data_IF_419171171267
#
_entry.id   IF_419171171267
#
_cell.length_a   1.000
_cell.length_b   1.000
_cell.length_c   1.000
_cell.angle_alpha   90.00
_cell.angle_beta   90.00
_cell.angle_gamma   90.00
#
_symmetry.space_group_name_H-M   'P 1'
#
loop_
_entity.id
_entity.type
_entity.pdbx_description
1 polymer ?
#
# COMPACT_ATOMS: atom_id res chain seq x y z
N UNK A 1 -9.87 -32.72 -2.73
CA UNK A 1 -8.93 -31.68 -2.74
C UNK A 1 -9.87 -30.25 -2.64
N UNK A 2 -9.24 -29.03 -1.35
CA UNK A 2 -10.30 -28.02 -2.26
C UNK A 2 -9.26 -27.13 -2.45
N UNK A 3 -9.81 -26.64 -3.38
CA UNK A 3 -9.20 -25.74 -4.83
C UNK A 3 -8.84 -24.46 -3.69
N UNK A 4 -7.81 -24.10 -3.67
CA UNK A 4 -7.61 -23.09 -2.62
C UNK A 4 -8.00 -21.75 -3.57
N UNK A 5 -9.11 -21.33 -3.74
CA UNK A 5 -9.42 -20.24 -4.54
C UNK A 5 -9.03 -19.07 -4.12
N UNK A 6 -7.65 -18.60 -4.76
CA UNK A 6 -6.82 -17.60 -4.38
C UNK A 6 -8.11 -16.50 -4.41
N UNK A 7 -8.31 -16.18 -3.13
CA UNK A 7 -9.42 -15.04 -3.22
C UNK A 7 -7.66 -13.23 -2.89
N UNK A 8 -8.24 -12.46 -3.58
CA UNK A 8 -8.08 -11.16 -3.37
C UNK A 8 -8.09 -10.88 -2.00
N UNK A 9 -7.19 -10.65 -1.03
CA UNK A 9 -7.95 -9.93 0.66
C UNK A 9 -6.94 -8.80 0.42
N UNK A 10 -7.86 -7.77 0.80
CA UNK A 10 -7.42 -6.62 1.52
C UNK A 10 -7.86 -5.99 3.35
N UNK A 11 -7.12 -6.37 4.00
CA UNK A 11 -7.54 -5.98 5.48
C UNK A 11 -6.87 -4.64 5.12
N UNK A 12 -7.28 -3.66 5.99
CA UNK A 12 -7.39 -2.65 6.57
C UNK A 12 -7.86 -2.35 7.52
N UNK A 13 -7.22 -2.11 8.72
CA UNK A 13 -7.39 -1.53 10.44
C UNK A 13 -6.65 -0.53 10.27
N UNK A 14 -6.65 0.00 11.49
CA UNK A 14 -6.21 1.59 12.11
C UNK A 14 -4.95 1.41 11.91
N UNK A 15 -3.95 0.67 12.14
CA UNK A 15 -2.39 0.55 12.33
C UNK A 15 -1.87 -0.78 11.58
N UNK A 16 -2.76 -1.51 10.34
CA UNK A 16 -2.34 -2.39 9.64
C UNK A 16 -3.14 -2.89 8.19
N UNK A 17 -2.32 -2.51 7.23
CA UNK A 17 -2.47 -3.21 5.65
C UNK A 17 -2.05 -4.73 5.81
N UNK A 18 -3.17 -5.49 5.78
CA UNK A 18 -2.98 -6.78 4.85
C UNK A 18 -3.30 -7.31 3.44
N UNK A 19 -2.51 -7.71 2.52
CA UNK A 19 -2.55 -7.34 1.23
C UNK A 19 -2.03 -8.91 0.69
N UNK A 20 -3.24 -9.78 0.23
CA UNK A 20 -3.03 -11.04 -0.97
C UNK A 20 -3.62 -11.04 -1.97
N UNK A 21 -3.16 -11.03 -2.49
CA UNK A 21 -3.31 -11.56 -4.45
C UNK A 21 -2.55 -12.15 -5.02
N UNK A 22 -2.86 -13.53 -6.00
CA UNK A 22 -1.94 -14.03 -6.93
C UNK A 22 -1.12 -14.89 -5.85
N UNK A 23 -1.02 -15.18 -5.01
CA UNK A 23 0.42 -15.46 -4.23
C UNK A 23 0.96 -14.44 -3.61
N UNK A 24 1.19 -13.56 -3.54
CA UNK A 24 1.61 -12.34 -3.12
C UNK A 24 1.62 -11.82 -2.32
N UNK A 25 2.04 -11.15 -1.17
CA UNK A 25 1.53 -10.91 -0.04
C UNK A 25 2.52 -9.25 0.48
N UNK A 26 1.61 -7.85 0.74
CA UNK A 26 1.92 -7.35 1.51
C UNK A 26 1.50 -7.16 3.12
N UNK A 27 1.94 -6.86 3.74
CA UNK A 27 2.10 -6.18 5.45
C UNK A 27 2.58 -5.44 5.68
N UNK A 28 2.42 -3.99 5.87
CA UNK A 28 2.40 -2.83 6.43
C UNK A 28 1.64 -2.64 7.79
N UNK A 29 2.85 -2.32 8.85
CA UNK A 29 2.21 -1.78 10.39
C UNK A 29 2.96 -0.70 10.41
N UNK A 30 1.79 0.33 10.83
CA UNK A 30 1.81 1.53 11.42
C UNK A 30 2.86 1.78 12.57
N UNK A 31 3.69 2.46 12.59
CA UNK A 31 4.77 2.23 13.75
C UNK A 31 4.84 4.04 13.85
N UNK A 32 5.35 4.65 15.26
CA UNK A 32 5.44 6.46 15.57
C UNK A 32 6.19 7.24 14.15
N UNK A 33 7.45 6.25 13.50
CA UNK A 33 8.15 6.61 12.35
C UNK A 33 7.34 6.53 11.01
N UNK A 34 6.28 6.09 10.84
CA UNK A 34 6.09 5.43 9.47
C UNK A 34 5.42 4.48 9.35
N UNK A 35 5.24 3.67 8.02
CA UNK A 35 4.33 2.25 7.47
C UNK A 35 5.87 1.00 7.84
N UNK A 36 5.92 0.58 8.46
CA UNK A 36 7.04 -0.63 8.16
C UNK A 36 7.02 -1.78 7.56
N UNK A 37 7.44 -1.94 6.44
CA UNK A 37 6.76 -3.37 5.64
C UNK A 37 7.57 -4.88 6.67
N UNK A 38 6.72 -5.40 7.32
CA UNK A 38 6.59 -6.27 7.88
C UNK A 38 6.90 -8.11 7.31
N UNK A 39 5.95 -7.86 6.07
CA UNK A 39 6.17 -8.96 4.91
C UNK A 39 5.79 -8.54 3.73
N UNK A 40 6.73 -8.65 2.71
CA UNK A 40 6.59 -8.22 0.87
C UNK A 40 6.92 -9.71 0.15
N UNK A 41 6.15 -9.75 -0.85
CA UNK A 41 6.87 -10.47 -1.70
C UNK A 41 8.21 -10.06 -2.55
N UNK A 42 9.22 -10.85 -2.85
CA UNK A 42 10.33 -10.18 -3.31
C UNK A 42 9.70 -9.99 -5.43
N UNK A 43 8.50 -10.72 -5.58
CA UNK A 43 7.84 -10.18 -6.79
C UNK A 43 6.88 -9.06 -7.14
N UNK A 44 6.96 -8.37 -5.91
CA UNK A 44 5.69 -6.79 -5.86
C UNK A 44 6.16 -5.89 -6.97
N UNK A 45 5.39 -5.44 -7.85
CA UNK A 45 5.58 -4.22 -8.45
C UNK A 45 6.16 -3.03 -7.70
N UNK A 46 5.87 -2.99 -6.26
CA UNK A 46 6.18 -1.99 -5.66
C UNK A 46 7.67 -1.88 -5.14
N UNK A 47 8.21 -2.81 -5.11
CA UNK A 47 9.61 -2.98 -4.99
C UNK A 47 9.91 -2.89 -3.44
N UNK A 48 9.16 -3.17 -2.57
CA UNK A 48 9.10 -2.88 -1.14
C UNK A 48 9.68 -4.14 -0.80
N UNK A 49 10.72 -4.29 -0.06
CA UNK A 49 10.90 -5.60 1.09
C UNK A 49 10.81 -5.16 2.37
N UNK A 50 10.85 -6.01 2.77
CA UNK A 50 10.72 -6.70 4.43
C UNK A 50 11.90 -6.35 5.25
N UNK A 51 11.26 -4.97 5.79
CA UNK A 51 12.12 -3.74 6.65
C UNK A 51 11.85 -2.57 5.99
N UNK A 52 11.76 -2.82 5.12
CA UNK A 52 11.08 -1.31 4.69
C UNK A 52 10.66 -0.58 5.26
N UNK A 53 11.02 0.65 5.52
CA UNK A 53 10.03 1.86 6.04
C UNK A 53 9.85 3.03 4.83
N UNK A 54 8.16 3.00 4.83
CA UNK A 54 7.76 3.98 4.12
C UNK A 54 7.56 5.47 5.16
N UNK A 55 7.82 6.52 4.31
CA UNK A 55 8.20 7.86 5.20
C UNK A 55 7.48 8.95 4.36
N UNK A 56 7.40 8.90 3.05
CA UNK A 56 6.02 9.57 2.15
C UNK A 56 6.44 8.95 1.28
N UNK A 57 4.95 9.77 0.84
CA UNK A 57 4.16 9.16 -0.79
C UNK A 57 3.55 10.21 -1.26
N UNK A 58 3.94 10.53 -2.44
CA UNK A 58 4.16 12.17 -3.24
C UNK A 58 4.37 12.92 -2.16
N UNK A 59 3.27 13.89 -2.14
CA UNK A 59 3.65 15.23 -0.96
C UNK A 59 3.12 14.66 0.21
N UNK A 60 2.99 13.53 0.79
CA UNK A 60 1.83 13.47 1.73
C UNK A 60 3.24 12.74 2.62
N UNK A 61 3.53 12.90 3.97
CA UNK A 61 4.21 12.01 4.99
C UNK A 61 2.90 10.96 5.34
N UNK A 62 4.07 9.94 5.17
CA UNK A 62 2.94 8.89 5.65
C UNK A 62 3.56 8.24 7.26
N UNK A 63 2.88 8.02 7.73
CA UNK A 63 2.35 7.87 9.63
C UNK A 63 1.71 6.72 9.98
N UNK A 64 0.70 6.15 8.95
CA UNK A 64 -0.68 5.70 9.11
C UNK A 64 -0.92 5.16 7.92
N UNK A 65 -1.76 3.81 7.84
CA UNK A 65 -2.12 3.57 6.87
C UNK A 65 -3.08 4.25 6.03
N UNK A 66 -3.84 4.79 6.58
CA UNK A 66 -4.85 6.03 6.22
C UNK A 66 -4.65 6.72 5.26
N UNK A 67 -3.17 7.60 5.51
CA UNK A 67 -2.77 8.08 4.85
C UNK A 67 -2.09 7.90 3.85
N UNK A 68 -1.53 6.77 3.65
CA UNK A 68 -1.01 6.33 2.57
C UNK A 68 -2.14 5.86 1.47
N UNK A 69 -3.41 5.30 2.23
CA UNK A 69 -4.58 5.10 0.83
C UNK A 69 -4.82 6.30 0.38
N UNK A 70 -5.02 7.32 1.24
CA UNK A 70 -5.14 9.03 0.43
C UNK A 70 -4.53 9.53 -0.45
N UNK A 71 -2.79 8.88 -0.34
CA UNK A 71 -1.84 9.57 -1.27
C UNK A 71 -2.01 8.79 -2.51
N UNK A 72 -1.93 7.51 -2.06
CA UNK A 72 -2.34 6.85 -3.66
C UNK A 72 -3.59 7.17 -4.08
N UNK A 73 -4.59 7.52 -3.58
CA UNK A 73 -6.15 8.27 -4.26
C UNK A 73 -5.36 9.73 -5.04
N UNK A 74 -4.94 10.38 -4.64
CA UNK A 74 -4.73 11.34 -4.60
C UNK A 74 -3.73 11.13 -6.12
N UNK A 75 -3.19 10.67 -6.36
CA UNK A 75 -2.36 10.67 -7.35
C UNK A 75 -3.49 10.29 -8.30
N UNK A 76 -4.72 9.82 -8.42
CA UNK A 76 -5.32 9.77 -9.46
C UNK A 76 -5.20 8.96 -10.42
N UNK A 77 -4.52 7.73 -10.22
CA UNK A 77 -4.06 6.74 -11.64
C UNK A 77 -2.81 7.27 -12.03
N UNK A 78 -2.18 8.04 -11.71
CA UNK A 78 -0.61 8.65 -12.06
C UNK A 78 0.21 7.84 -11.35
N UNK A 79 1.47 7.96 -11.56
CA UNK A 79 3.02 7.35 -10.99
C UNK A 79 3.23 8.35 -9.92
N UNK A 80 3.53 7.47 -8.35
CA UNK A 80 3.89 7.98 -7.48
C UNK A 80 5.19 7.65 -6.88
N UNK A 81 6.02 8.62 -6.63
CA UNK A 81 7.06 8.52 -5.72
C UNK A 81 6.74 8.52 -4.04
N UNK A 82 7.61 7.11 -4.04
CA UNK A 82 7.58 6.74 -2.33
C UNK A 82 8.87 6.56 -1.83
N UNK A 83 8.90 7.59 -0.87
CA UNK A 83 10.62 6.95 -0.07
C UNK A 83 10.26 6.57 1.38
N UNK A 84 11.49 5.35 1.11
CA UNK A 84 11.44 4.57 1.99
C UNK A 84 12.88 4.20 2.91
N UNK A 85 12.67 3.99 4.03
CA UNK A 85 14.15 3.92 4.52
C UNK A 85 14.22 2.39 4.88
N UNK A 86 15.49 1.99 3.81
CA UNK A 86 15.65 0.54 4.02
C UNK A 86 17.04 0.20 4.84
N UNK A 87 17.49 -0.49 5.75
CA UNK A 87 18.43 -0.03 6.68
C UNK A 87 19.59 1.36 6.80
N UNK A 88 18.62 1.89 7.02
CA UNK A 88 18.56 3.33 7.53
C UNK A 88 19.58 4.12 6.34
N UNK A 89 18.99 3.98 5.16
CA UNK A 89 19.29 4.34 3.80
C UNK A 89 18.18 5.00 3.19
N UNK A 90 17.66 6.01 2.68
CA UNK A 90 16.42 6.45 2.39
C UNK A 90 17.01 6.11 0.75
N UNK A 91 15.60 5.10 0.00
CA UNK A 91 15.33 5.11 -1.11
C UNK A 91 14.06 5.49 -1.85
N UNK A 92 14.10 6.11 -3.59
CA UNK A 92 13.20 6.41 -3.68
C UNK A 92 12.57 5.55 -4.76
N UNK A 93 11.46 5.24 -4.78
CA UNK A 93 11.11 4.19 -5.44
C UNK A 93 9.74 4.82 -6.20
N UNK A 94 9.13 4.60 -7.27
CA UNK A 94 8.68 4.77 -8.56
C UNK A 94 7.62 3.97 -8.75
N UNK A 95 6.16 4.42 -7.94
CA UNK A 95 4.85 3.31 -8.34
C UNK A 95 4.04 3.66 -9.14
N UNK A 96 4.28 2.45 -10.29
CA UNK A 96 3.16 2.99 -11.53
C UNK A 96 1.74 2.72 -10.73
N UNK A 97 0.78 3.00 -11.27
CA UNK A 97 -0.82 3.21 -10.75
C UNK A 97 -1.35 2.20 -10.82
N UNK A 98 -1.16 0.79 -11.98
CA UNK A 98 -1.38 -0.47 -11.76
C UNK A 98 -0.77 -1.54 -10.44
N UNK A 99 0.60 -0.94 -9.98
CA UNK A 99 1.13 -1.51 -9.52
C UNK A 99 0.65 -1.12 -7.70
N UNK A 100 -0.25 -0.27 -7.41
CA UNK A 100 -0.81 -0.11 -6.34
C UNK A 100 -2.15 0.22 -6.29
N UNK A 101 -2.88 0.23 -7.12
CA UNK A 101 -4.21 -0.31 -7.52
C UNK A 101 -4.86 -0.71 -6.63
N UNK A 102 -4.12 -2.57 -6.64
CA UNK A 102 -4.76 -3.63 -5.89
C UNK A 102 -4.35 -3.13 -4.45
N UNK A 103 -3.86 -2.26 -3.71
CA UNK A 103 -4.05 -1.60 -2.37
C UNK A 103 -5.13 -0.48 -2.18
N UNK A 104 -5.66 -0.25 -3.20
CA UNK A 104 -7.24 1.08 -2.68
C UNK A 104 -7.89 -0.29 -2.21
N UNK A 105 -9.06 0.79 -1.53
CA UNK A 105 -10.18 -0.23 -1.18
C UNK A 105 -11.43 0.62 -2.04
N UNK A 106 -12.07 -0.75 -2.69
CA UNK A 106 -12.64 0.13 -3.39
C UNK A 106 -13.79 1.30 -3.42
N UNK A 107 -13.91 2.26 -4.11
CA UNK A 107 -14.57 3.57 -3.96
C UNK A 107 -15.99 2.93 -3.40
N UNK A 108 -16.37 3.83 -2.41
CA UNK A 108 -17.83 3.77 -2.01
C UNK A 108 -18.70 4.59 -3.36
N UNK A 109 -19.58 3.92 -3.74
CA UNK A 109 -20.57 4.38 -4.38
C UNK A 109 -21.08 5.91 -4.10
N UNK A 110 -20.89 6.90 -4.49
CA UNK A 110 -21.40 8.01 -3.92
C UNK A 110 -22.78 8.29 -4.02
N UNK A 111 -23.49 8.44 -2.68
CA UNK A 111 -24.91 8.29 -2.70
C UNK A 111 -25.34 9.09 -3.70
N UNK A 112 -27.00 8.90 -3.93
CA UNK A 112 -27.54 9.63 -5.29
C UNK A 112 -27.63 10.67 -5.04
N UNK A 113 -27.05 12.04 -5.62
CA UNK A 113 -27.99 13.31 -5.45
C UNK A 113 -29.07 13.42 -5.25
N UNK A 114 -30.13 13.10 -4.18
CA UNK A 114 -31.67 13.35 -4.75
C UNK A 114 -31.51 14.97 -5.47
N UNK A 115 -32.02 15.03 -6.28
CA UNK A 115 -32.41 16.35 -7.14
C UNK A 115 -34.17 16.25 -7.05
#
# INVERSE_FOLDING_TARGET
>A
MPTTSTRDVLVIEDTRLDWRRNEQVLELVSTGDGLLVTKASAALALQLHRGDRLRTAGRTQITSVAQLIAALRAAANAPIEVHVLRDGVQVRLTWAAAAYAPLLPPRAPSPPTSG
#
